data_IF_853155650303
#
_entry.id   IF_853155650303
#
_cell.length_a   1.000
_cell.length_b   1.000
_cell.length_c   1.000
_cell.angle_alpha   90.00
_cell.angle_beta   90.00
_cell.angle_gamma   90.00
#
_symmetry.space_group_name_H-M   'P 1'
#
loop_
_entity.id
_entity.type
_entity.pdbx_description
1 polymer ?
#
# COMPACT_ATOMS: atom_id res chain seq x y z
N UNK A 1 -13.04 -16.48 6.69
CA UNK A 1 -12.15 -15.97 7.87
C UNK A 1 -11.45 -14.21 7.28
N UNK A 2 -12.45 -13.65 8.06
CA UNK A 2 -12.07 -11.89 6.67
C UNK A 2 -10.70 -11.83 7.77
N UNK A 3 -9.41 -11.13 7.22
CA UNK A 3 -8.32 -10.98 7.54
C UNK A 3 -8.80 -9.58 8.03
N UNK A 4 -8.49 -9.39 9.24
CA UNK A 4 -8.08 -7.98 10.43
C UNK A 4 -6.77 -7.13 9.71
N UNK A 5 -7.38 -6.09 8.52
CA UNK A 5 -6.42 -5.39 7.74
C UNK A 5 -5.73 -4.24 9.03
N UNK A 6 -6.37 -4.54 10.14
CA UNK A 6 -5.30 -3.26 11.21
C UNK A 6 -4.47 -4.38 12.23
N UNK A 7 -5.05 -5.55 12.29
CA UNK A 7 -4.15 -6.17 12.83
C UNK A 7 -3.23 -6.82 12.14
N UNK A 8 -3.10 -7.04 10.15
CA UNK A 8 -2.27 -7.60 9.55
C UNK A 8 -1.18 -6.03 8.91
N UNK A 9 -1.95 -4.62 9.43
CA UNK A 9 -0.91 -3.41 9.02
C UNK A 9 -0.21 -3.44 10.79
N UNK A 10 -0.58 -3.65 11.69
CA UNK A 10 -0.18 -3.83 13.00
C UNK A 10 1.16 -5.04 12.87
N UNK A 11 0.97 -5.63 12.98
CA UNK A 11 1.88 -7.54 12.65
C UNK A 11 2.84 -6.64 11.61
N UNK A 12 2.52 -6.64 10.70
CA UNK A 12 3.60 -5.63 9.60
C UNK A 12 4.61 -4.84 10.18
N UNK A 13 4.10 -3.59 11.14
CA UNK A 13 4.74 -2.89 11.46
C UNK A 13 5.51 -2.80 12.57
N UNK A 14 5.42 -4.69 12.81
CA UNK A 14 6.22 -5.07 13.98
C UNK A 14 7.80 -5.96 13.69
N UNK A 15 7.67 -6.00 12.03
CA UNK A 15 8.62 -6.96 11.87
C UNK A 15 9.77 -5.91 11.63
N UNK A 16 10.77 -6.44 11.31
CA UNK A 16 12.06 -5.27 11.13
C UNK A 16 11.92 -4.81 9.95
N UNK A 17 10.62 -4.89 8.84
CA UNK A 17 10.63 -4.51 7.70
C UNK A 17 9.62 -3.00 8.39
N UNK A 18 8.71 -3.61 8.43
CA UNK A 18 7.72 -2.03 9.10
C UNK A 18 8.77 -1.37 10.15
N UNK A 19 9.31 -1.67 11.29
CA UNK A 19 9.80 -1.29 11.90
C UNK A 19 10.81 -0.36 11.49
N UNK A 20 12.05 -0.54 10.11
CA UNK A 20 12.80 0.20 9.38
C UNK A 20 11.51 1.62 8.78
N UNK A 21 9.91 1.29 8.30
CA UNK A 21 9.36 2.26 7.72
C UNK A 21 8.92 3.02 8.81
N UNK A 22 8.50 2.43 10.31
CA UNK A 22 8.03 3.21 11.39
C UNK A 22 9.00 4.98 11.20
N UNK A 23 10.54 4.48 11.46
CA UNK A 23 11.71 5.51 11.39
C UNK A 23 11.24 6.40 10.25
N UNK A 24 10.85 5.92 8.83
CA UNK A 24 10.90 6.76 7.67
C UNK A 24 9.50 7.27 7.78
N UNK A 25 8.44 7.96 8.65
CA UNK A 25 7.48 8.86 8.36
C UNK A 25 7.47 9.65 7.50
N UNK A 26 8.12 10.91 7.55
CA UNK A 26 8.66 11.50 6.75
C UNK A 26 8.85 11.25 5.37
N UNK A 27 10.11 10.20 4.97
CA UNK A 27 10.02 9.76 3.86
C UNK A 27 8.74 9.19 3.19
N UNK A 28 8.15 8.80 4.03
CA UNK A 28 6.65 7.93 3.48
C UNK A 28 5.90 8.97 2.91
N UNK A 29 5.76 10.24 3.89
CA UNK A 29 4.82 11.30 3.30
C UNK A 29 5.06 11.99 2.07
N UNK A 30 6.35 12.11 1.89
CA UNK A 30 6.85 11.95 0.84
C UNK A 30 6.99 11.60 -0.44
N UNK A 31 6.30 10.25 -0.06
CA UNK A 31 6.92 9.30 -0.90
C UNK A 31 4.78 9.30 -1.72
N UNK A 32 4.12 9.22 -0.31
CA UNK A 32 2.84 9.72 -1.28
C UNK A 32 2.67 11.37 -1.50
N UNK A 33 3.08 12.02 -1.72
CA UNK A 33 3.08 13.22 -2.03
C UNK A 33 3.74 13.29 -3.34
N UNK A 34 4.54 12.44 -3.81
CA UNK A 34 5.24 12.28 -4.94
C UNK A 34 4.30 12.29 -5.86
N UNK A 35 5.25 12.55 -6.86
CA UNK A 35 3.70 12.37 -8.54
C UNK A 35 3.75 11.18 -8.82
N UNK A 36 4.52 9.61 -8.51
CA UNK A 36 4.37 8.79 -8.92
C UNK A 36 2.85 8.02 -7.70
N UNK A 37 3.41 8.77 -6.42
CA UNK A 37 2.16 8.71 -5.01
C UNK A 37 0.83 8.98 -5.82
N UNK A 38 0.75 10.08 -5.90
CA UNK A 38 -0.65 11.13 -6.25
C UNK A 38 -1.07 10.23 -7.73
N UNK A 39 -0.54 9.58 -8.37
CA UNK A 39 -0.97 8.87 -9.99
C UNK A 39 -1.61 7.51 -9.14
N UNK A 40 -0.96 6.96 -8.48
CA UNK A 40 -1.77 5.60 -8.11
C UNK A 40 -2.97 5.81 -6.82
N UNK A 41 -2.61 6.99 -6.33
CA UNK A 41 -3.74 7.69 -5.32
C UNK A 41 -4.90 7.83 -6.34
N UNK A 42 -4.44 8.62 -7.19
CA UNK A 42 -5.59 8.96 -8.30
C UNK A 42 -6.25 7.68 -9.16
N UNK A 43 -5.30 6.78 -9.73
CA UNK A 43 -5.51 5.33 -9.82
C UNK A 43 -7.07 4.53 -9.05
N UNK A 44 -6.66 4.53 -7.56
CA UNK A 44 -7.44 4.38 -6.82
C UNK A 44 -8.59 5.00 -6.80
N UNK A 45 -9.00 5.95 -7.36
CA UNK A 45 -9.95 7.11 -7.27
C UNK A 45 -11.44 6.51 -7.48
N UNK A 46 -12.51 6.72 -7.45
CA UNK A 46 -13.23 5.45 -7.52
C UNK A 46 -13.62 4.39 -7.33
N UNK A 47 -12.67 3.90 -6.67
CA UNK A 47 -12.76 2.40 -6.34
C UNK A 47 -12.27 2.31 -4.39
N UNK A 48 -11.89 3.34 -4.27
CA UNK A 48 -12.05 3.42 -2.43
C UNK A 48 -13.05 2.29 -1.94
N UNK A 49 -14.06 2.69 -1.77
CA UNK A 49 -15.56 2.37 -0.95
C UNK A 49 -15.22 0.47 -1.53
N UNK A 50 -14.77 0.34 -2.78
CA UNK A 50 -14.51 -1.15 -2.93
C UNK A 50 -13.51 -1.56 -2.40
N UNK A 51 -12.05 -0.91 -1.86
CA UNK A 51 -11.07 -1.81 -1.53
C UNK A 51 -11.29 -1.80 -0.19
N UNK A 52 -11.89 -0.45 0.52
CA UNK A 52 -12.26 -0.59 1.93
C UNK A 52 -13.10 -1.44 2.26
N UNK A 53 -14.28 -2.18 1.42
CA UNK A 53 -15.10 -2.89 1.94
C UNK A 53 -14.45 -4.24 1.46
N UNK A 54 -13.15 -4.64 0.84
CA UNK A 54 -12.19 -5.89 0.44
C UNK A 54 -10.98 -5.51 1.55
N UNK A 55 -11.39 -4.89 2.15
CA UNK A 55 -10.37 -4.10 3.21
C UNK A 55 -11.02 -4.80 4.51
N UNK A 56 -12.00 -4.35 4.86
CA UNK A 56 -13.30 -4.66 6.05
C UNK A 56 -13.24 -5.94 5.98
N UNK A 57 -14.00 -6.69 4.76
CA UNK A 57 -14.54 -7.68 4.80
C UNK A 57 -13.31 -9.26 4.55
N UNK A 58 -12.01 -9.20 4.48
CA UNK A 58 -11.05 -9.71 4.49
C UNK A 58 -10.76 -10.20 2.79
N UNK A 59 -11.53 -9.69 1.86
CA UNK A 59 -11.33 -9.97 0.84
C UNK A 59 -10.08 -9.88 -0.23
N UNK A 60 -9.55 -11.08 -0.13
CA UNK A 60 -8.42 -11.42 -0.02
C UNK A 60 -8.03 -10.97 -2.03
N UNK A 61 -9.12 -11.24 -3.18
CA UNK A 61 -8.79 -11.24 -4.32
C UNK A 61 -8.86 -9.98 -4.89
N UNK A 62 -10.18 -9.08 -4.81
CA UNK A 62 -10.39 -7.40 -4.59
C UNK A 62 -8.70 -7.00 -4.65
N UNK A 63 -8.54 -7.38 -3.04
CA UNK A 63 -7.34 -7.23 -2.98
C UNK A 63 -6.15 -7.03 -3.88
N UNK A 64 -5.58 -8.35 -4.16
CA UNK A 64 -4.66 -8.30 -5.06
C UNK A 64 -4.58 -8.53 -6.33
N UNK A 65 -6.12 -8.09 -7.15
CA UNK A 65 -6.24 -7.74 -8.50
C UNK A 65 -6.41 -6.19 -8.28
N UNK A 66 -6.65 -5.39 -7.46
CA UNK A 66 -6.25 -4.10 -7.44
C UNK A 66 -4.94 -3.27 -7.06
N UNK A 67 -4.05 -3.90 -6.22
CA UNK A 67 -2.31 -4.00 -6.06
C UNK A 67 -1.64 -5.11 -7.46
N UNK A 68 -2.10 -5.99 -8.11
CA UNK A 68 -1.77 -6.38 -9.04
C UNK A 68 -1.90 -5.34 -10.51
N UNK A 69 -3.20 -4.84 -10.42
CA UNK A 69 -3.11 -3.39 -11.43
C UNK A 69 -2.43 -2.39 -11.43
N UNK A 70 -2.08 -1.93 -10.06
CA UNK A 70 -1.64 -0.61 -9.60
C UNK A 70 0.28 -0.80 -9.88
N UNK A 71 0.52 -2.52 -9.68
CA UNK A 71 2.32 -2.84 -10.07
C UNK A 71 2.00 -3.35 -11.53
N UNK A 72 1.36 -3.29 -12.22
CA UNK A 72 1.45 -3.46 -13.52
C UNK A 72 1.85 -2.26 -14.42
N UNK A 73 1.45 -0.89 -13.68
CA UNK A 73 1.69 0.38 -14.20
C UNK A 73 3.34 1.03 -14.09
N UNK A 74 3.72 2.00 -14.92
CA UNK A 74 4.90 2.14 -14.71
C UNK A 74 5.20 3.09 -13.16
N UNK A 75 4.45 3.97 -12.30
CA UNK A 75 4.66 4.48 -11.77
C UNK A 75 4.14 3.79 -10.41
N UNK A 76 2.97 2.25 -10.50
CA UNK A 76 2.97 2.02 -9.08
C UNK A 76 4.53 0.81 -9.15
N UNK A 77 4.90 0.45 -10.36
CA UNK A 77 6.00 -0.12 -10.14
C UNK A 77 7.35 0.54 -9.30
N UNK A 78 7.98 1.52 -10.03
CA UNK A 78 8.65 2.77 -9.30
C UNK A 78 7.66 2.99 -7.92
N UNK A 79 6.41 3.44 -7.74
CA UNK A 79 6.69 3.45 -5.91
C UNK A 79 6.89 2.35 -5.19
N UNK A 80 6.69 1.38 -5.48
CA UNK A 80 6.59 -0.21 -4.93
C UNK A 80 8.05 -0.16 -4.63
N UNK A 81 9.28 0.11 -5.79
CA UNK A 81 10.35 0.14 -5.70
C UNK A 81 11.21 0.77 -4.97
N UNK A 82 10.92 2.44 -4.74
CA UNK A 82 10.91 3.46 -3.55
C UNK A 82 10.61 2.53 -2.25
N UNK A 83 9.56 2.17 -2.20
CA UNK A 83 8.94 1.63 -0.88
C UNK A 83 9.48 0.85 -0.33
N UNK A 84 10.38 -0.50 -1.47
CA UNK A 84 11.17 -1.64 -1.12
C UNK A 84 12.65 -1.29 -0.47
N UNK A 85 13.04 -0.09 -1.26
CA UNK A 85 14.58 0.89 -1.16
C UNK A 85 14.64 1.32 0.15
N UNK A 86 13.39 1.81 1.35
CA UNK A 86 13.09 2.23 2.32
C UNK A 86 13.20 1.10 3.64
N UNK A 87 12.76 -0.30 3.25
CA UNK A 87 12.81 -1.34 3.70
C UNK A 87 14.01 -1.75 4.29
N UNK A 88 15.25 -1.81 2.74
CA UNK A 88 16.26 -2.18 2.74
C UNK A 88 17.24 -1.69 3.97
#
# INVERSE_FOLDING_TARGET
MAIDFNKAANDFMNTPAGAKLSGKQNELNKLIDSTDGQKVKNMLSGKEASVIAAIENGDTNVLKNTLSNILKTEEGSRLAEQLLNMMK
#
